data_IF_694674476370
#
_entry.id   IF_694674476370
#
_cell.length_a   1.000
_cell.length_b   1.000
_cell.length_c   1.000
_cell.angle_alpha   90.00
_cell.angle_beta   90.00
_cell.angle_gamma   90.00
#
_symmetry.space_group_name_H-M   'P 1'
#
loop_
_entity.id
_entity.type
_entity.pdbx_description
1 polymer ?
#
# COMPACT_ATOMS: atom_id res chain seq x y z
N UNK A 1 12.48 -5.29 5.51
CA UNK A 1 12.79 -3.69 5.58
C UNK A 1 13.30 -2.93 4.64
N UNK A 2 14.86 -3.55 4.39
CA UNK A 2 15.53 -2.83 3.46
C UNK A 2 14.96 -2.28 1.99
N UNK A 3 14.63 -3.22 1.41
CA UNK A 3 14.25 -3.64 0.13
C UNK A 3 12.84 -2.62 0.12
N UNK A 4 11.69 -2.55 1.18
CA UNK A 4 11.22 -1.67 0.92
C UNK A 4 11.19 -0.25 0.82
N UNK A 5 11.84 0.05 2.45
CA UNK A 5 12.66 1.46 2.28
C UNK A 5 13.29 1.71 1.05
N UNK A 6 14.13 1.45 0.25
CA UNK A 6 14.73 1.56 -0.87
C UNK A 6 13.71 1.65 -1.89
N UNK A 7 12.85 0.68 -2.35
CA UNK A 7 11.69 1.43 -2.81
C UNK A 7 11.16 2.94 -2.82
N UNK A 8 10.34 2.66 -1.78
CA UNK A 8 9.74 3.74 -1.26
C UNK A 8 10.62 5.55 -1.38
N UNK A 9 12.31 5.16 -1.35
CA UNK A 9 13.08 6.32 -1.92
C UNK A 9 12.94 6.42 -3.12
N UNK A 10 12.47 5.12 -3.83
CA UNK A 10 12.71 5.68 -5.27
C UNK A 10 11.16 5.70 -6.29
N UNK A 11 10.44 5.84 -5.29
CA UNK A 11 8.81 6.14 -6.35
C UNK A 11 8.74 7.52 -6.60
N UNK A 12 8.32 7.58 -7.36
CA UNK A 12 7.87 8.52 -8.28
C UNK A 12 6.44 8.78 -8.71
N UNK A 13 6.19 9.99 -9.49
CA UNK A 13 4.74 10.40 -10.30
C UNK A 13 4.38 9.35 -11.74
N UNK A 14 5.56 8.46 -12.07
CA UNK A 14 5.12 7.70 -13.01
C UNK A 14 5.77 6.27 -12.35
N UNK A 15 5.66 5.89 -11.18
CA UNK A 15 5.87 4.28 -10.79
C UNK A 15 4.30 3.89 -10.61
N UNK A 16 3.32 4.61 -10.48
CA UNK A 16 1.94 3.90 -10.32
C UNK A 16 1.17 4.05 -11.62
N UNK A 17 0.39 3.59 -12.05
CA UNK A 17 0.12 1.98 -11.74
C UNK A 17 0.94 0.64 -12.19
N UNK A 18 2.03 1.26 -12.86
CA UNK A 18 2.34 0.35 -13.91
C UNK A 18 4.15 -0.59 -14.05
N UNK A 19 4.71 0.29 -12.77
CA UNK A 19 5.66 -0.51 -11.79
C UNK A 19 5.23 -1.03 -10.48
N UNK A 20 4.78 -0.06 -10.22
CA UNK A 20 4.74 -0.03 -8.40
C UNK A 20 2.92 0.20 -7.92
N UNK A 21 2.18 -0.34 -7.11
CA UNK A 21 0.96 0.18 -7.05
C UNK A 21 0.81 -0.78 -5.22
N UNK A 22 0.89 0.72 -4.10
CA UNK A 22 0.85 0.21 -3.12
C UNK A 22 -0.49 0.30 -2.05
N UNK A 23 -1.73 0.57 -3.17
CA UNK A 23 -2.88 0.79 -2.68
C UNK A 23 -4.03 0.32 -3.30
N UNK A 24 -4.77 -0.92 -2.61
CA UNK A 24 -5.84 -1.56 -3.84
C UNK A 24 -6.56 -2.40 -2.77
N UNK A 25 -7.77 -2.24 -3.56
CA UNK A 25 -8.78 -2.98 -2.71
C UNK A 25 -9.32 -4.76 -3.26
N UNK A 26 -9.87 -5.28 -2.61
CA UNK A 26 -10.13 -6.91 -3.08
C UNK A 26 -11.89 -6.82 -2.31
N UNK A 27 -12.31 -8.06 -2.43
CA UNK A 27 -13.78 -8.62 -2.34
C UNK A 27 -13.49 -9.22 -0.92
N UNK A 28 -11.95 -9.52 -0.24
CA UNK A 28 -12.00 -9.66 1.18
C UNK A 28 -11.73 -8.61 1.54
N UNK A 29 -12.75 -7.04 1.31
CA UNK A 29 -12.76 -6.06 1.84
C UNK A 29 -13.68 -5.38 1.65
N UNK A 30 -13.74 -4.50 0.66
CA UNK A 30 -14.86 -3.71 -0.17
C UNK A 30 -14.90 -3.70 -1.61
N UNK A 31 -13.42 -4.20 -2.12
CA UNK A 31 -13.39 -3.81 -3.25
C UNK A 31 -13.82 -5.26 -4.43
N UNK A 32 -13.96 -5.12 -5.62
CA UNK A 32 -14.89 -5.91 -6.54
C UNK A 32 -14.01 -6.88 -7.39
N UNK A 33 -12.55 -6.60 -7.09
CA UNK A 33 -11.59 -7.92 -7.83
C UNK A 33 -11.53 -9.49 -6.49
N UNK A 34 -11.32 -10.41 -7.19
CA UNK A 34 -10.92 -11.10 -6.61
C UNK A 34 -9.09 -11.40 -6.39
N UNK A 35 -8.39 -11.85 -5.58
CA UNK A 35 -6.94 -11.29 -5.69
C UNK A 35 -6.82 -12.03 -6.41
N UNK A 36 -7.28 -13.03 -6.79
CA UNK A 36 -6.64 -14.19 -7.97
C UNK A 36 -6.82 -12.94 -9.59
N UNK A 37 -7.40 -12.54 -9.71
CA UNK A 37 -8.01 -11.30 -10.99
C UNK A 37 -7.02 -10.36 -10.55
N UNK A 38 -6.56 -10.20 -9.17
CA UNK A 38 -5.26 -8.91 -9.26
C UNK A 38 -4.47 -9.12 -9.47
N UNK A 39 -3.80 -10.36 -9.27
CA UNK A 39 -2.69 -11.09 -9.41
C UNK A 39 -2.15 -10.86 -11.00
N UNK A 40 -3.33 -11.77 -11.84
CA UNK A 40 -3.18 -11.64 -12.92
C UNK A 40 -3.10 -10.23 -13.79
N UNK A 41 -3.95 -9.07 -13.46
CA UNK A 41 -3.88 -7.83 -13.64
C UNK A 41 -2.74 -7.00 -13.39
N UNK A 42 -1.69 -7.42 -12.30
CA UNK A 42 -0.36 -7.11 -11.55
C UNK A 42 0.42 -7.86 -12.47
N UNK A 43 0.65 -9.11 -12.39
CA UNK A 43 1.57 -9.62 -13.55
C UNK A 43 1.65 -9.17 -15.12
N UNK A 44 0.17 -9.23 -15.47
CA UNK A 44 0.07 -8.39 -16.72
C UNK A 44 0.43 -7.27 -17.23
N UNK A 45 0.45 -6.47 -16.42
CA UNK A 45 1.25 -5.01 -16.07
C UNK A 45 2.57 -4.67 -16.09
N UNK A 46 2.86 -6.33 -15.38
CA UNK A 46 4.87 -6.03 -15.58
C UNK A 46 5.19 -5.55 -14.15
N UNK A 47 4.06 -5.15 -13.42
CA UNK A 47 4.53 -4.67 -11.95
C UNK A 47 6.00 -5.01 -11.32
N UNK A 48 6.54 -4.29 -10.77
CA UNK A 48 7.80 -4.64 -10.14
C UNK A 48 7.67 -5.30 -8.72
N UNK A 49 6.70 -4.77 -8.06
CA UNK A 49 5.98 -4.72 -7.05
C UNK A 49 4.89 -4.50 -6.19
N UNK A 50 3.82 -4.91 -5.35
CA UNK A 50 2.60 -4.44 -4.94
C UNK A 50 2.21 -4.76 -3.58
N UNK A 51 1.56 -3.95 -2.95
CA UNK A 51 0.53 -4.56 -1.74
C UNK A 51 -1.06 -4.75 -1.98
N UNK A 52 -1.92 -4.86 -1.64
CA UNK A 52 -3.04 -5.44 -1.09
C UNK A 52 -3.26 -4.98 -0.09
N UNK A 53 -4.01 -3.93 0.34
CA UNK A 53 -4.22 -3.07 1.46
C UNK A 53 -5.85 -2.78 1.62
N UNK A 54 -6.38 -4.46 1.80
CA UNK A 54 -7.85 -4.77 1.78
C UNK A 54 -8.17 -3.38 3.57
N UNK A 55 -9.27 -3.26 3.74
CA UNK A 55 -9.52 -2.62 5.10
C UNK A 55 -9.75 -4.06 6.06
N UNK A 56 -8.62 -3.49 6.96
CA UNK A 56 -8.65 -4.55 8.84
C UNK A 56 -8.17 -5.76 8.29
N UNK A 57 -7.91 -5.97 7.13
CA UNK A 57 -7.77 -7.94 7.14
C UNK A 57 -6.46 -8.14 6.02
N UNK A 58 -5.76 -9.32 5.88
CA UNK A 58 -5.06 -9.35 5.07
C UNK A 58 -5.13 -10.81 4.47
N UNK A 59 -6.55 -11.51 4.23
CA UNK A 59 -7.14 -12.45 3.28
C UNK A 59 -6.75 -12.04 2.32
N UNK A 60 -7.23 -10.92 1.57
CA UNK A 60 -6.75 -10.51 0.08
C UNK A 60 -4.97 -11.16 -0.21
N UNK A 61 -4.00 -10.68 0.62
CA UNK A 61 -2.72 -10.95 0.84
C UNK A 61 -2.44 -12.39 0.47
N UNK A 62 -2.97 -13.27 1.32
CA UNK A 62 -2.97 -14.54 1.99
C UNK A 62 -3.59 -15.69 0.56
N UNK A 63 -4.52 -15.12 -0.18
CA UNK A 63 -5.21 -15.58 -1.44
C UNK A 63 -4.05 -15.53 -2.27
N UNK A 64 -3.64 -14.29 -2.73
CA UNK A 64 -2.81 -13.76 -3.75
C UNK A 64 -1.14 -14.50 -3.50
N UNK A 65 -0.71 -14.32 -2.25
CA UNK A 65 0.55 -15.87 -2.08
C UNK A 65 -0.01 -16.78 -2.31
N UNK A 66 -0.70 -17.49 -2.25
CA UNK A 66 -1.58 -18.98 -2.73
C UNK A 66 -1.14 -18.73 -3.99
N UNK A 67 -1.97 -18.09 -5.18
CA UNK A 67 -2.01 -17.82 -6.47
C UNK A 67 -0.39 -18.03 -6.73
N UNK A 68 1.38 -17.14 -6.19
CA UNK A 68 2.28 -16.93 -6.64
C UNK A 68 2.60 -18.50 -6.32
N UNK A 69 2.26 -18.93 -5.62
CA UNK A 69 3.08 -20.34 -5.20
C UNK A 69 2.22 -21.48 -6.03
N UNK A 70 1.28 -21.52 -6.61
CA UNK A 70 0.63 -22.09 -7.24
C UNK A 70 1.18 -21.84 -8.56
N UNK A 71 1.21 -20.53 -9.39
CA UNK A 71 1.90 -19.97 -10.43
C UNK A 71 3.05 -20.83 -10.48
N UNK A 72 4.17 -20.81 -9.37
CA UNK A 72 5.60 -21.21 -9.01
C UNK A 72 5.92 -22.71 -9.38
N UNK A 73 4.42 -23.03 -8.71
CA UNK A 73 4.61 -24.85 -8.82
C UNK A 73 4.52 -25.50 -10.54
N UNK A 74 3.59 -24.60 -10.84
CA UNK A 74 3.46 -24.99 -12.50
C UNK A 74 4.54 -24.20 -13.26
N UNK A 75 5.10 -23.69 -12.79
CA UNK A 75 6.22 -22.90 -13.76
C UNK A 75 7.69 -23.33 -13.30
N UNK A 76 8.20 -24.15 -12.74
CA UNK A 76 9.45 -24.31 -12.30
C UNK A 76 10.64 -24.45 -13.54
N UNK A 77 11.12 -24.09 -14.91
CA UNK A 77 11.52 -24.31 -15.70
C UNK A 77 12.36 -22.26 -15.34
N UNK A 78 11.24 -21.68 -14.88
CA UNK A 78 11.18 -20.05 -14.95
C UNK A 78 11.83 -19.48 -13.44
N UNK A 79 11.81 -20.52 -12.29
CA UNK A 79 12.41 -20.32 -11.39
C UNK A 79 14.12 -21.09 -11.26
N UNK A 80 14.99 -19.68 -12.48
CA UNK A 80 16.27 -19.97 -12.06
C UNK A 80 16.93 -19.12 -10.75
N UNK A 81 16.74 -19.40 -9.85
CA UNK A 81 17.48 -18.38 -8.74
C UNK A 81 18.81 -17.80 -9.32
N UNK A 82 18.90 -16.66 -10.19
CA UNK A 82 20.01 -15.95 -11.07
C UNK A 82 20.98 -14.53 -9.49
N UNK A 83 21.76 -15.84 -8.88
CA UNK A 83 22.77 -15.18 -8.52
C UNK A 83 23.49 -14.29 -9.87
N UNK A 84 23.11 -12.99 -10.47
CA UNK A 84 24.06 -12.01 -12.02
C UNK A 84 22.91 -12.67 -12.82
N UNK A 85 23.03 -11.49 -13.15
CA UNK A 85 21.65 -11.54 -14.51
C UNK A 85 21.64 -12.31 -16.09
N UNK A 86 20.82 -12.62 -16.18
CA UNK A 86 20.54 -12.57 -17.80
C UNK A 86 18.75 -12.46 -17.68
N UNK A 87 19.00 -11.69 -18.77
CA UNK A 87 17.01 -10.89 -19.01
C UNK A 87 16.59 -11.73 -19.58
N UNK A 88 15.50 -12.42 -19.42
CA UNK A 88 14.15 -13.13 -20.06
C UNK A 88 12.80 -12.42 -20.20
N UNK A 89 12.64 -12.64 -21.61
CA UNK A 89 11.94 -11.62 -22.53
C UNK A 89 10.80 -11.42 -21.83
N UNK A 90 9.89 -12.70 -20.96
CA UNK A 90 8.72 -13.03 -20.15
C UNK A 90 8.84 -13.04 -18.75
N UNK A 91 8.29 -11.97 -18.07
CA UNK A 91 8.44 -11.39 -16.84
C UNK A 91 8.36 -11.78 -16.25
N UNK A 92 8.94 -11.18 -15.06
CA UNK A 92 9.70 -11.67 -13.58
C UNK A 92 8.29 -11.60 -12.96
N UNK A 93 7.96 -12.42 -11.96
CA UNK A 93 6.67 -12.32 -11.08
C UNK A 93 7.19 -11.11 -10.22
N UNK A 94 6.02 -10.01 -9.94
CA UNK A 94 5.79 -9.05 -9.19
C UNK A 94 5.79 -9.29 -7.75
N UNK A 95 6.82 -8.74 -6.91
CA UNK A 95 7.12 -8.88 -5.39
C UNK A 95 6.11 -8.27 -4.56
N UNK A 96 5.06 -9.61 -3.86
CA UNK A 96 3.67 -8.78 -3.18
C UNK A 96 4.52 -8.95 -1.38
N UNK A 97 4.15 -7.81 -1.48
CA UNK A 97 3.99 -7.31 0.13
C UNK A 97 3.16 -7.32 1.45
N UNK A 98 2.79 -7.90 2.21
CA UNK A 98 1.88 -7.36 3.01
C UNK A 98 1.21 -6.58 3.05
N UNK A 99 0.66 -6.16 3.27
CA UNK A 99 -0.45 -4.53 3.31
C UNK A 99 -1.77 -4.87 3.85
N UNK A 100 -2.08 -4.02 4.76
CA UNK A 100 -3.18 -3.77 5.06
C UNK A 100 -3.76 -1.75 4.75
N UNK A 101 -5.16 -1.47 5.20
CA UNK A 101 -5.66 -0.43 4.90
C UNK A 101 -6.74 -0.53 6.55
N UNK A 102 -6.12 0.52 7.58
CA UNK A 102 -6.75 0.42 9.15
C UNK A 102 -6.84 1.90 9.02
N UNK A 103 -8.38 1.95 9.40
CA UNK A 103 -9.15 3.47 10.07
C UNK A 103 -8.43 3.86 11.17
N UNK A 104 -8.58 4.99 11.43
CA UNK A 104 -7.82 5.53 12.89
C UNK A 104 -8.26 7.15 12.74
N UNK A 105 -7.74 7.26 14.05
CA UNK A 105 -7.83 8.91 14.57
C UNK A 105 -6.66 9.08 14.44
N UNK A 106 -6.85 10.69 13.82
CA UNK A 106 -5.72 11.41 14.25
C UNK A 106 -5.74 13.40 14.18
N UNK A 107 -6.20 13.66 15.44
CA UNK A 107 -6.03 14.88 15.60
C UNK A 107 -7.62 15.06 15.49
N UNK A 108 -8.54 14.39 15.81
CA UNK A 108 -9.88 13.88 15.78
C UNK A 108 -10.53 14.22 14.48
N UNK A 109 -9.96 13.53 13.47
CA UNK A 109 -9.81 13.34 12.14
C UNK A 109 -9.94 11.89 11.79
N UNK A 110 -10.98 11.04 11.25
CA UNK A 110 -11.08 10.05 11.38
C UNK A 110 -9.91 9.58 9.48
N UNK A 111 -9.07 9.56 9.60
CA UNK A 111 -7.63 8.93 8.45
C UNK A 111 -7.68 7.53 8.37
N UNK A 112 -7.24 7.24 7.31
CA UNK A 112 -6.27 6.16 7.17
C UNK A 112 -4.77 5.70 6.72
N UNK A 113 -4.56 4.70 7.33
CA UNK A 113 -3.01 4.42 7.82
C UNK A 113 -2.75 2.84 6.77
N UNK A 114 -2.14 3.10 6.02
CA UNK A 114 -1.11 2.11 4.95
C UNK A 114 -0.34 1.19 5.98
N UNK A 115 -0.26 0.36 6.18
CA UNK A 115 0.83 -0.90 6.72
C UNK A 115 1.41 -1.37 5.66
N UNK A 116 2.47 -1.69 5.95
CA UNK A 116 3.43 -2.45 4.38
C UNK A 116 4.30 -3.06 5.43
N UNK A 117 4.57 -4.99 4.49
CA UNK A 117 5.79 -5.40 5.30
C UNK A 117 6.00 -5.95 6.45
N UNK A 118 4.71 -5.57 7.30
CA UNK A 118 4.87 -6.08 8.33
C UNK A 118 4.66 -7.29 8.76
N UNK A 119 4.36 -8.50 9.56
CA UNK A 119 4.61 -10.23 10.05
C UNK A 119 3.08 -9.92 10.22
N UNK A 120 1.99 -10.45 9.84
CA UNK A 120 0.63 -10.61 9.77
C UNK A 120 0.49 -11.53 11.09
N UNK A 121 1.16 -12.51 11.83
CA UNK A 121 1.23 -13.11 12.90
C UNK A 121 1.34 -12.62 13.97
N UNK A 122 2.34 -10.84 14.08
CA UNK A 122 2.05 -10.71 15.21
C UNK A 122 1.69 -10.13 16.09
N UNK A 123 1.86 -10.32 17.72
CA UNK A 123 0.63 -10.12 18.43
C UNK A 123 0.30 -8.35 18.23
N UNK A 124 0.84 -7.92 18.05
CA UNK A 124 0.73 -6.35 17.94
C UNK A 124 -0.48 -5.41 17.18
N UNK A 125 -0.23 -6.76 15.70
CA UNK A 125 -1.55 -6.35 15.17
C UNK A 125 -2.54 -7.61 14.97
N UNK A 126 -2.99 -8.24 16.06
CA UNK A 126 -3.82 -8.31 16.45
C UNK A 126 -5.33 -7.78 16.37
N UNK A 127 -5.61 -6.49 17.06
CA UNK A 127 -6.04 -5.56 17.49
C UNK A 127 -6.85 -5.09 15.75
N UNK A 128 -5.98 -5.40 15.00
CA UNK A 128 -6.10 -4.33 13.57
C UNK A 128 -6.39 -5.52 12.28
N UNK A 129 -6.71 -6.78 12.82
CA UNK A 129 -6.32 -7.87 11.50
C UNK A 129 -7.99 -8.40 11.67
N UNK A 130 -8.87 -7.67 12.17
CA UNK A 130 -10.50 -8.25 12.90
C UNK A 130 -11.04 -7.82 11.83
N UNK A 131 -11.45 -7.71 10.66
CA UNK A 131 -11.99 -7.52 9.78
C UNK A 131 -13.19 -6.45 9.66
N UNK A 132 -12.94 -5.45 10.58
CA UNK A 132 -13.73 -4.62 11.16
C UNK A 132 -12.56 -3.07 11.96
N UNK A 133 -13.21 -2.15 11.65
CA UNK A 133 -12.32 -1.31 12.52
C UNK A 133 -11.91 -1.22 13.71
N UNK A 134 -10.61 -0.57 14.28
CA UNK A 134 -10.67 -0.99 15.63
C UNK A 134 -11.21 -0.11 16.44
N UNK A 135 -11.71 -0.49 17.85
CA UNK A 135 -12.25 0.75 18.48
C UNK A 135 -11.63 1.05 19.91
N UNK A 136 -12.39 2.51 20.51
CA UNK A 136 -11.55 2.68 21.77
C UNK A 136 -9.91 3.02 21.68
N UNK A 137 -9.32 3.18 22.54
CA UNK A 137 -7.82 3.66 22.08
C UNK A 137 -6.71 2.67 21.26
N UNK A 138 -7.23 1.79 20.38
CA UNK A 138 -6.70 1.18 19.11
C UNK A 138 -6.82 1.40 18.28
N UNK A 139 -7.70 2.54 17.77
CA UNK A 139 -8.29 3.36 16.58
C UNK A 139 -7.15 4.87 16.81
N UNK A 140 -6.42 4.79 17.83
CA UNK A 140 -5.50 6.30 17.50
C UNK A 140 -4.75 5.94 16.92
N UNK A 141 -4.04 6.84 16.06
CA UNK A 141 -3.39 6.70 15.11
C UNK A 141 -2.01 6.33 15.70
N UNK A 142 -1.35 6.72 16.55
CA UNK A 142 -0.04 6.56 17.83
C UNK A 142 -0.23 4.73 18.24
N UNK A 143 -1.04 4.77 18.66
CA UNK A 143 -1.55 2.68 18.13
C UNK A 143 -1.28 2.35 17.17
N UNK A 144 -1.68 2.59 16.56
CA UNK A 144 -1.63 1.97 14.89
C UNK A 144 -0.59 1.88 14.13
N UNK A 145 0.25 3.26 14.19
CA UNK A 145 1.53 3.12 14.03
C UNK A 145 3.01 2.38 15.10
N UNK A 146 2.57 2.64 16.02
CA UNK A 146 3.45 1.39 16.96
C UNK A 146 3.30 -0.11 16.90
N UNK A 147 2.02 -0.46 16.54
CA UNK A 147 1.81 -1.76 15.96
C UNK A 147 2.36 -2.25 14.71
N UNK A 148 2.11 -1.42 14.04
CA UNK A 148 2.86 -1.87 12.34
C UNK A 148 4.31 -1.75 12.62
N UNK A 149 4.95 -1.01 13.10
CA UNK A 149 6.17 -1.04 13.23
C UNK A 149 7.03 -1.91 14.07
N UNK A 150 5.68 -2.31 15.28
CA UNK A 150 6.45 -3.37 16.13
C UNK A 150 6.53 -4.61 15.65
N UNK A 151 5.31 -5.02 14.52
CA UNK A 151 4.94 -5.81 13.55
C UNK A 151 6.47 -5.80 12.65
N UNK A 152 7.19 -4.84 12.86
CA UNK A 152 8.48 -4.90 11.45
C UNK A 152 8.25 -4.21 10.36
N UNK A 153 7.08 -3.76 9.92
CA UNK A 153 6.54 -3.04 8.85
C UNK A 153 6.55 -1.38 8.94
N UNK A 154 6.13 -0.54 8.01
CA UNK A 154 6.03 0.63 7.95
C UNK A 154 4.62 1.71 7.71
N UNK A 155 4.16 2.26 8.59
CA UNK A 155 3.12 3.17 8.84
C UNK A 155 3.31 4.37 7.55
N UNK A 156 2.06 4.56 6.93
CA UNK A 156 2.16 5.26 5.83
C UNK A 156 0.81 5.64 5.72
N UNK A 157 0.60 7.48 6.25
CA UNK A 157 -0.57 7.88 5.85
C UNK A 157 -1.60 8.10 4.21
N UNK A 158 -2.35 7.59 4.13
CA UNK A 158 -2.97 7.25 3.10
C UNK A 158 -4.02 8.72 2.72
N UNK A 159 -3.54 8.97 1.33
CA UNK A 159 -4.28 9.81 0.80
C UNK A 159 -4.81 11.39 0.95
N UNK A 160 -3.65 11.74 2.11
CA UNK A 160 -3.93 12.92 3.15
C UNK A 160 -4.67 14.07 2.90
N UNK A 161 -5.04 14.50 1.44
CA UNK A 161 -5.94 15.75 0.79
C UNK A 161 -7.48 15.23 0.94
N UNK A 162 -7.77 13.97 0.87
CA UNK A 162 -9.50 13.60 0.98
C UNK A 162 -9.76 14.17 1.95
N UNK A 163 -9.10 14.44 3.65
CA UNK A 163 -10.16 14.46 4.56
C UNK A 163 -10.60 15.90 4.77
N UNK A 164 -11.39 15.68 5.58
CA UNK A 164 -11.82 17.39 5.93
C UNK A 164 -11.10 18.08 7.02
N UNK A 165 -9.93 17.80 7.55
CA UNK A 165 -8.49 18.63 7.94
C UNK A 165 -7.44 19.10 6.89
N UNK A 166 -7.05 20.26 7.01
CA UNK A 166 -5.68 20.53 6.15
C UNK A 166 -4.76 19.62 6.10
N UNK A 167 -4.12 19.08 4.77
CA UNK A 167 -3.33 17.90 4.59
C UNK A 167 -1.84 18.74 5.38
N UNK A 168 -1.38 19.48 5.56
CA UNK A 168 -0.42 19.94 6.24
C UNK A 168 -0.64 19.87 7.74
N UNK A 169 -1.54 19.83 8.31
CA UNK A 169 -1.90 19.77 9.74
C UNK A 169 -1.90 18.36 10.31
N UNK A 170 -2.66 17.33 8.87
CA UNK A 170 -2.26 16.05 9.28
C UNK A 170 -0.99 15.22 9.03
N UNK A 171 -0.71 15.69 7.71
CA UNK A 171 1.11 14.89 7.99
C UNK A 171 1.80 15.74 8.44
N UNK A 172 1.97 16.42 9.49
CA UNK A 172 2.74 17.11 10.53
C UNK A 172 2.38 16.45 11.89
N UNK A 173 0.91 16.08 12.23
CA UNK A 173 0.57 15.79 13.16
C UNK A 173 0.84 14.03 13.17
N UNK A 174 1.11 13.58 12.13
CA UNK A 174 1.61 11.93 11.71
C UNK A 174 3.11 12.28 11.96
N UNK A 175 3.58 12.72 11.41
CA UNK A 175 4.85 12.91 11.68
C UNK A 175 5.62 13.25 13.08
N UNK A 176 4.88 14.06 13.88
CA UNK A 176 5.12 13.86 15.48
C UNK A 176 4.86 12.48 15.82
N UNK A 177 3.88 11.65 15.19
CA UNK A 177 3.99 10.30 16.11
C UNK A 177 4.98 9.15 15.38
N UNK A 178 5.88 9.82 14.44
CA UNK A 178 7.03 8.58 13.99
C UNK A 178 6.37 8.23 13.07
N UNK A 179 4.94 8.70 12.21
CA UNK A 179 4.59 7.81 10.99
C UNK A 179 5.87 7.59 9.81
N UNK A 180 5.63 6.46 9.09
CA UNK A 180 7.32 6.47 8.17
C UNK A 180 7.36 6.77 6.79
N UNK A 181 5.68 7.33 6.36
CA UNK A 181 5.52 7.95 5.11
C UNK A 181 4.25 8.28 4.80
N UNK A 182 4.05 8.99 3.66
CA UNK A 182 2.92 9.79 2.96
C UNK A 182 2.29 9.22 1.69
N UNK A 183 1.42 8.88 1.63
CA UNK A 183 0.85 8.87 0.03
C UNK A 183 0.95 9.64 -0.86
N UNK A 184 1.72 10.38 -1.43
CA UNK A 184 1.90 11.20 -1.99
C UNK A 184 1.32 11.27 -3.74
N UNK A 185 1.94 10.16 -4.40
CA UNK A 185 0.66 9.83 -5.57
C UNK A 185 -0.08 9.36 -5.87
N UNK A 186 -0.93 10.29 -5.97
CA UNK A 186 -2.55 9.81 -5.15
C UNK A 186 -3.30 10.57 -6.38
N UNK A 187 -4.76 9.86 -6.85
CA UNK A 187 -5.18 10.67 -7.98
C UNK A 187 -6.65 11.56 -7.47
N UNK A 188 -6.18 12.30 -6.53
CA UNK A 188 -7.77 13.32 -6.03
C UNK A 188 -8.19 14.33 -6.60
N UNK A 189 -8.01 14.10 -7.73
CA UNK A 189 -9.01 14.88 -9.12
C UNK A 189 -10.17 13.76 -10.25
N UNK A 190 -9.76 12.13 -9.46
CA UNK A 190 -10.42 11.17 -10.23
C UNK A 190 -10.44 10.99 -11.89
N UNK A 191 -9.48 11.29 -12.32
CA UNK A 191 -9.57 10.69 -13.77
C UNK A 191 -10.06 9.55 -14.19
N UNK A 192 -10.31 9.12 -15.46
CA UNK A 192 -10.53 8.48 -15.90
C UNK A 192 -9.47 7.01 -15.93
N UNK A 193 -8.72 7.64 -16.67
CA UNK A 193 -7.26 6.78 -16.22
C UNK A 193 -6.32 7.35 -15.25
N UNK A 194 -6.12 6.16 -14.27
CA UNK A 194 -5.53 6.95 -13.06
C UNK A 194 -3.75 7.43 -13.53
N UNK A 195 -4.02 8.78 -12.65
CA UNK A 195 -2.78 9.20 -12.63
C UNK A 195 -2.89 10.08 -10.97
N UNK A 196 -1.69 10.53 -10.70
CA UNK A 196 -1.27 11.77 -9.56
C UNK A 196 -2.25 12.96 -10.28
N UNK A 197 -2.65 13.51 -8.70
CA UNK A 197 -3.17 14.67 -9.24
C UNK A 197 -2.24 16.02 -9.49
N UNK A 198 -2.25 16.58 -10.83
CA UNK A 198 -1.13 17.38 -10.54
C UNK A 198 -1.48 19.22 -9.53
N UNK A 199 -2.38 19.00 -9.50
CA UNK A 199 -2.53 20.28 -7.91
C UNK A 199 -2.00 19.66 -6.83
N UNK A 200 -2.38 18.79 -6.15
CA UNK A 200 -2.48 17.69 -5.09
C UNK A 200 -0.87 17.46 -4.67
N UNK A 201 -0.51 16.73 -5.65
CA UNK A 201 0.97 15.98 -5.56
C UNK A 201 2.15 16.80 -5.17
N UNK A 202 2.61 18.13 -6.00
CA UNK A 202 3.47 18.60 -5.69
C UNK A 202 3.54 19.03 -4.21
N UNK A 203 2.31 19.98 -3.69
CA UNK A 203 2.04 20.30 -2.29
C UNK A 203 2.16 19.12 -1.52
N UNK A 204 1.62 17.81 -1.72
CA UNK A 204 1.81 16.54 -0.49
C UNK A 204 3.53 17.00 -0.70
N UNK A 205 3.97 16.32 -1.57
CA UNK A 205 5.90 16.20 -1.62
C UNK A 205 6.62 17.02 -1.09
N UNK A 206 5.87 18.53 -1.31
CA UNK A 206 6.92 19.06 -0.58
C UNK A 206 6.84 19.20 0.92
N UNK A 207 5.34 18.56 1.60
CA UNK A 207 5.34 18.43 2.62
C UNK A 207 6.20 16.86 3.46
N UNK A 208 6.02 15.91 2.61
CA UNK A 208 6.62 14.93 3.03
C UNK A 208 8.50 14.98 2.82
N UNK A 209 8.65 16.15 2.05
CA UNK A 209 10.39 16.51 2.02
C UNK A 209 10.77 17.25 3.13
N UNK A 210 9.61 18.02 3.85
CA UNK A 210 10.01 19.19 4.89
C UNK A 210 9.66 18.28 6.32
N UNK A 211 8.92 16.71 6.20
CA UNK A 211 9.10 16.06 7.51
C UNK A 211 9.80 14.84 7.13
N UNK A 212 10.68 15.31 6.13
CA UNK A 212 11.49 13.62 5.60
C UNK A 212 11.06 12.42 5.74
N UNK A 213 9.79 12.46 5.33
CA UNK A 213 9.01 11.13 5.12
C UNK A 213 9.13 10.21 4.25
N UNK A 214 9.01 9.32 3.69
CA UNK A 214 8.98 8.34 2.73
C UNK A 214 7.47 8.37 1.72
N UNK A 215 7.73 8.74 0.17
CA UNK A 215 6.38 9.20 -0.61
C UNK A 215 6.09 7.59 -1.13
N UNK A 216 4.84 7.18 -1.45
CA UNK A 216 4.11 6.09 -1.54
C UNK A 216 3.42 6.88 -2.99
N UNK A 217 2.59 5.14 -3.63
CA UNK A 217 1.65 6.06 -4.56
C UNK A 217 1.18 4.32 -4.48
N UNK A 218 -0.15 4.75 -5.05
CA UNK A 218 -1.14 3.90 -4.79
C UNK A 218 -2.72 4.03 -5.81
N UNK A 219 -3.03 3.03 -6.44
CA UNK A 219 -4.56 3.59 -7.05
C UNK A 219 -5.73 3.66 -6.56
N UNK A 220 -5.48 3.54 -5.20
CA UNK A 220 -7.05 3.34 -4.25
C UNK A 220 -8.01 2.53 -4.75
N UNK A 221 -7.89 1.34 -5.49
CA UNK A 221 -8.85 0.79 -7.09
C UNK A 221 -9.85 0.15 -5.76
N UNK A 222 -10.87 -0.01 -6.20
CA UNK A 222 -12.13 -0.85 -5.34
C UNK A 222 -12.83 -1.24 -6.62
N UNK A 223 -12.94 -0.84 -8.09
CA UNK A 223 -13.24 -1.15 -9.11
C UNK A 223 -12.90 -2.65 -9.44
N UNK A 224 -12.71 -2.90 -10.91
CA UNK A 224 -12.71 -4.10 -11.78
C UNK A 224 -10.74 -4.06 -12.53
N UNK A 225 -10.21 -2.76 -12.38
CA UNK A 225 -9.33 -2.57 -13.22
C UNK A 225 -8.02 -1.61 -12.14
N UNK A 226 -6.90 -1.95 -12.18
CA UNK A 226 -5.91 -1.92 -11.68
C UNK A 226 -5.27 -0.50 -11.72
N UNK A 227 -5.91 0.10 -12.80
CA UNK A 227 -5.21 1.34 -13.63
C UNK A 227 -6.21 2.72 -13.64
N UNK A 228 -7.48 2.14 -12.18
CA UNK A 228 -8.21 3.07 -12.55
C UNK A 228 -8.40 3.22 -10.85
N UNK A 229 -8.98 4.28 -10.22
CA UNK A 229 -9.06 4.50 -8.17
C UNK A 229 -10.87 3.66 -8.50
N UNK A 230 -11.75 3.94 -9.37
CA UNK A 230 -13.04 3.17 -8.87
C UNK A 230 -12.76 2.08 -8.06
#
# INVERSE_FOLDING_TARGET
MKVLRGIFSSVDETSCPTSYNFHMHTVCSDGRLTPEALMEQAFGLGLKGFAITDHHTVAGYFRARRWLEDWQWRHPARVKVGKSGVLSSQGELPRLFTGIEINSLLLGTDVHILGYGFSPQHSAMQPYIQGHAPQGENRLADKVICALQAAGGLAVLAHPARYRRAAAELIAGAAELGIDGIETYYAYDNPECWRPCPKQTPKIKALAQTHQLFTTCGTDTHGLTLTRRL
#
